data_IF_756706083187
#
_entry.id   IF_756706083187
#
_cell.length_a   1.000
_cell.length_b   1.000
_cell.length_c   1.000
_cell.angle_alpha   90.00
_cell.angle_beta   90.00
_cell.angle_gamma   90.00
#
_symmetry.space_group_name_H-M   'P 1'
#
loop_
_entity.id
_entity.type
_entity.pdbx_description
1 polymer ?
#
# COMPACT_ATOMS: atom_id res chain seq x y z
N UNK A 1 -11.73 -10.42 -5.58
CA UNK A 1 -11.06 -10.87 -5.99
C UNK A 1 -9.53 -10.72 -5.49
N UNK A 2 -9.25 -9.02 -5.70
CA UNK A 2 -7.93 -8.55 -5.08
C UNK A 2 -7.94 -8.38 -3.63
N UNK A 3 -8.47 -8.28 -2.64
CA UNK A 3 -8.58 -8.44 -1.71
C UNK A 3 -8.08 -9.96 -1.08
N UNK A 4 -8.75 -10.64 -1.16
CA UNK A 4 -8.61 -12.49 -1.49
C UNK A 4 -7.11 -12.60 -1.73
N UNK A 5 -6.63 -12.00 -2.79
CA UNK A 5 -5.15 -12.41 -2.92
C UNK A 5 -4.33 -11.66 -2.00
N UNK A 6 -4.69 -10.46 -1.48
CA UNK A 6 -3.79 -10.03 -0.68
C UNK A 6 -3.79 -10.17 0.45
N UNK A 7 -4.93 -10.89 1.20
CA UNK A 7 -4.82 -11.56 2.33
C UNK A 7 -4.03 -12.92 2.24
N UNK A 8 -3.99 -13.19 1.12
CA UNK A 8 -3.20 -14.86 0.83
C UNK A 8 -1.94 -14.34 1.20
N UNK A 9 -1.70 -13.42 0.01
CA UNK A 9 -0.40 -13.28 0.10
C UNK A 9 0.76 -12.73 1.44
N UNK A 10 -0.51 -11.64 2.34
CA UNK A 10 0.21 -11.67 3.46
C UNK A 10 0.05 -12.16 4.65
N UNK A 11 -0.77 -13.66 4.49
CA UNK A 11 -0.30 -14.31 5.38
C UNK A 11 -1.89 -13.87 6.62
N UNK A 12 -2.50 -13.21 5.86
CA UNK A 12 -3.49 -12.97 6.96
C UNK A 12 -4.57 -13.90 6.97
N UNK A 13 -4.95 -14.75 5.58
CA UNK A 13 -5.86 -15.39 5.42
C UNK A 13 -5.33 -16.41 6.32
N UNK A 14 -4.07 -16.97 6.43
CA UNK A 14 -3.66 -17.95 7.33
C UNK A 14 -3.88 -17.85 8.85
N UNK A 15 -3.59 -16.60 9.50
CA UNK A 15 -3.58 -15.81 10.69
C UNK A 15 -4.82 -15.98 11.27
N UNK A 16 -6.12 -15.42 10.29
CA UNK A 16 -7.25 -15.63 10.65
C UNK A 16 -7.94 -16.77 10.61
N UNK A 17 -7.46 -17.76 10.26
CA UNK A 17 -7.88 -18.99 10.31
C UNK A 17 -7.21 -20.30 11.13
N UNK A 18 -6.19 -20.09 12.04
CA UNK A 18 -5.46 -20.60 12.69
C UNK A 18 -5.86 -19.48 14.38
N UNK A 19 -6.46 -18.42 14.23
CA UNK A 19 -6.69 -17.57 15.80
C UNK A 19 -5.81 -16.98 16.60
N UNK A 20 -5.03 -16.50 15.77
CA UNK A 20 -3.71 -15.78 15.95
C UNK A 20 -3.42 -14.34 15.71
N UNK A 21 -4.49 -14.12 15.59
CA UNK A 21 -4.56 -11.93 14.96
C UNK A 21 -3.26 -11.34 16.20
N UNK A 22 -2.41 -11.48 16.48
CA UNK A 22 -1.52 -10.63 17.11
C UNK A 22 -1.13 -9.81 16.72
N UNK A 23 -0.62 -8.47 17.49
CA UNK A 23 -0.01 -7.43 17.19
C UNK A 23 0.92 -7.30 15.79
N UNK A 24 2.05 -8.32 16.13
CA UNK A 24 3.28 -8.67 15.02
C UNK A 24 2.43 -8.86 13.58
N UNK A 25 1.36 -9.59 13.57
CA UNK A 25 0.51 -10.36 11.87
C UNK A 25 -0.12 -8.76 11.50
N UNK A 26 -0.53 -7.75 12.55
CA UNK A 26 -1.02 -6.76 12.07
C UNK A 26 -0.20 -6.29 11.37
N UNK A 27 1.37 -5.91 12.18
CA UNK A 27 2.72 -4.90 11.63
C UNK A 27 2.68 -5.60 10.49
N UNK A 28 3.15 -7.37 10.11
CA UNK A 28 3.95 -7.60 9.05
C UNK A 28 2.75 -7.27 7.93
N UNK A 29 1.28 -7.29 7.92
CA UNK A 29 0.11 -6.78 6.60
C UNK A 29 0.44 -5.15 6.31
N UNK A 30 0.69 -4.67 7.66
CA UNK A 30 1.06 -2.94 6.85
C UNK A 30 1.74 -2.69 6.11
N UNK A 31 3.00 -3.47 7.00
CA UNK A 31 4.76 -3.50 6.19
C UNK A 31 4.24 -3.83 4.89
N UNK A 32 3.77 -5.19 4.96
CA UNK A 32 3.56 -5.60 3.48
C UNK A 32 2.68 -4.81 2.07
N UNK A 33 1.65 -3.90 3.06
CA UNK A 33 0.52 -3.19 2.20
C UNK A 33 1.18 -1.87 1.51
N UNK A 34 2.35 -1.45 2.42
CA UNK A 34 2.72 -0.27 2.53
C UNK A 34 3.93 -0.17 1.56
N UNK A 35 4.71 -1.29 1.14
CA UNK A 35 5.93 -1.47 0.58
C UNK A 35 4.63 -1.30 -1.33
N UNK A 36 3.16 -1.43 -1.12
CA UNK A 36 2.97 -1.87 -2.22
C UNK A 36 1.85 -0.24 -2.78
N UNK A 37 1.55 0.24 -1.62
CA UNK A 37 0.68 1.27 -2.11
C UNK A 37 1.37 2.86 -2.35
N UNK A 38 2.68 2.43 -2.26
CA UNK A 38 3.63 3.96 -2.43
C UNK A 38 4.04 3.73 -3.93
N UNK A 39 3.72 2.18 -4.27
CA UNK A 39 3.62 2.40 -5.77
C UNK A 39 3.23 3.47 -7.32
N UNK A 40 1.76 3.22 -7.12
CA UNK A 40 0.70 4.01 -8.09
C UNK A 40 1.21 5.20 -8.28
N UNK A 41 1.57 6.24 -7.24
CA UNK A 41 1.38 7.67 -6.72
C UNK A 41 2.93 8.17 -7.94
N UNK A 42 4.43 7.39 -7.32
CA UNK A 42 4.84 6.92 -8.51
C UNK A 42 5.43 6.72 -9.61
N UNK A 43 4.31 6.30 -10.29
CA UNK A 43 4.00 5.60 -11.59
C UNK A 43 3.22 6.95 -12.13
N UNK A 44 2.42 7.49 -11.64
CA UNK A 44 1.34 8.56 -11.67
C UNK A 44 2.16 9.46 -11.88
N UNK A 45 2.57 9.94 -11.16
CA UNK A 45 3.79 11.31 -11.58
C UNK A 45 4.51 11.12 -12.37
N UNK A 46 5.41 9.67 -12.45
CA UNK A 46 6.80 9.25 -13.32
C UNK A 46 5.85 9.61 -14.80
N UNK A 47 4.88 9.30 -15.33
CA UNK A 47 4.05 9.15 -17.01
C UNK A 47 3.35 10.83 -17.01
N UNK A 48 3.16 11.18 -15.57
CA UNK A 48 2.62 12.80 -16.44
C UNK A 48 3.85 13.59 -16.37
N UNK A 49 4.84 13.12 -15.92
CA UNK A 49 6.15 13.97 -15.92
C UNK A 49 6.73 13.84 -17.16
N UNK A 50 6.83 12.34 -17.51
CA UNK A 50 7.55 12.33 -18.98
C UNK A 50 6.26 12.90 -20.10
N UNK A 51 4.88 12.50 -19.81
CA UNK A 51 4.37 13.47 -20.80
C UNK A 51 3.87 15.25 -20.91
N UNK A 52 4.56 15.83 -19.51
CA UNK A 52 4.89 17.12 -19.75
C UNK A 52 5.91 17.19 -20.11
N UNK A 53 6.92 17.07 -20.42
CA UNK A 53 8.40 17.03 -20.97
C UNK A 53 8.18 16.89 -22.36
N UNK A 54 7.56 15.60 -22.45
CA UNK A 54 7.33 15.70 -24.31
C UNK A 54 6.29 16.37 -24.98
N UNK A 55 5.60 16.85 -24.49
CA UNK A 55 4.65 17.88 -24.89
C UNK A 55 4.82 19.63 -24.40
N UNK A 56 5.98 19.68 -23.70
CA UNK A 56 6.38 21.10 -23.37
C UNK A 56 5.41 21.89 -22.89
N UNK A 57 4.31 20.91 -22.08
CA UNK A 57 3.46 21.85 -21.14
C UNK A 57 3.09 21.61 -19.94
N UNK A 58 2.71 22.28 -19.14
CA UNK A 58 2.47 22.89 -17.65
C UNK A 58 1.93 21.53 -17.51
N UNK A 59 2.06 21.02 -16.03
CA UNK A 59 1.45 19.89 -15.58
C UNK A 59 0.45 20.38 -14.67
N UNK A 60 0.12 21.70 -13.69
CA UNK A 60 -0.77 22.01 -12.74
C UNK A 60 -0.85 21.06 -11.51
N UNK A 61 0.51 21.42 -10.99
CA UNK A 61 0.97 20.69 -9.96
C UNK A 61 0.33 19.27 -9.33
N UNK A 62 0.02 18.11 -10.63
CA UNK A 62 -0.49 16.80 -10.29
C UNK A 62 1.16 15.83 -9.65
N UNK A 63 2.09 15.86 -10.57
CA UNK A 63 3.69 15.12 -10.39
C UNK A 63 3.62 15.36 -9.01
N UNK A 64 3.74 16.50 -8.23
CA UNK A 64 4.02 17.37 -7.14
C UNK A 64 3.33 16.23 -5.96
N UNK A 65 1.68 16.75 -6.09
CA UNK A 65 1.08 15.63 -5.40
C UNK A 65 0.99 14.20 -5.15
N UNK A 66 1.09 13.69 -6.10
CA UNK A 66 1.42 12.15 -6.59
C UNK A 66 2.45 11.88 -5.88
N UNK A 67 3.85 12.98 -6.33
CA UNK A 67 5.19 12.42 -5.48
C UNK A 67 5.03 12.55 -3.92
N UNK A 68 4.22 13.22 -3.24
CA UNK A 68 4.06 13.73 -2.01
C UNK A 68 3.04 12.41 -1.55
N UNK A 69 2.25 11.86 -2.07
CA UNK A 69 1.06 10.65 -1.66
C UNK A 69 2.26 9.12 -1.37
N UNK A 70 2.99 8.72 -3.04
CA UNK A 70 3.85 8.24 -3.09
C UNK A 70 4.94 7.80 -1.71
N UNK A 71 5.45 9.35 -1.28
CA UNK A 71 6.46 9.16 -0.20
C UNK A 71 5.55 9.54 1.25
N UNK A 72 4.23 9.51 1.25
CA UNK A 72 3.59 9.35 2.43
C UNK A 72 3.41 8.06 2.78
N UNK A 73 3.05 7.34 1.49
CA UNK A 73 2.98 5.65 1.79
C UNK A 73 4.13 5.40 2.49
N UNK A 74 5.30 5.86 2.27
CA UNK A 74 6.96 5.47 2.72
C UNK A 74 7.28 5.93 3.84
N UNK A 75 6.84 6.49 4.05
CA UNK A 75 6.92 7.60 5.23
C UNK A 75 6.16 6.32 6.23
N UNK A 76 4.78 5.81 5.93
CA UNK A 76 4.23 4.86 6.98
C UNK A 76 4.81 3.38 7.27
N UNK A 77 5.18 2.83 5.59
CA UNK A 77 5.80 1.90 5.61
C UNK A 77 7.28 2.23 7.06
N UNK A 78 7.95 2.96 6.86
CA UNK A 78 9.62 3.62 7.73
C UNK A 78 9.18 3.45 8.97
N UNK A 79 7.72 3.96 9.48
CA UNK A 79 7.11 3.94 10.90
C UNK A 79 6.45 2.68 11.47
N UNK A 80 5.85 1.84 10.52
CA UNK A 80 5.78 0.59 10.87
C UNK A 80 7.11 -0.34 10.70
N UNK A 81 8.33 -0.25 10.59
CA UNK A 81 9.14 -0.69 10.49
C UNK A 81 9.80 0.19 11.87
N UNK A 82 9.79 0.52 12.23
CA UNK A 82 10.11 0.58 13.77
C UNK A 82 9.97 0.09 14.72
N UNK A 83 8.76 -0.55 14.16
CA UNK A 83 7.60 -1.42 15.29
C UNK A 83 8.32 -2.91 14.85
N UNK A 84 8.78 -3.41 13.85
CA UNK A 84 8.76 -4.66 13.08
C UNK A 84 10.07 -4.47 12.34
N UNK A 85 10.66 -5.65 12.03
CA UNK A 85 12.21 -5.92 11.43
C UNK A 85 11.43 -6.79 10.25
N UNK A 86 10.79 -6.41 9.75
CA UNK A 86 10.67 -8.11 8.11
C UNK A 86 12.14 -9.25 7.99
N UNK A 87 12.18 -9.91 8.08
CA UNK A 87 13.28 -11.10 7.67
C UNK A 87 13.40 -11.29 6.32
N UNK A 88 14.25 -12.17 5.53
CA UNK A 88 14.70 -12.36 4.43
C UNK A 88 13.46 -12.47 3.35
N UNK A 89 12.93 -13.63 3.43
CA UNK A 89 11.93 -14.19 3.13
C UNK A 89 10.52 -13.28 2.68
N UNK A 90 10.13 -12.32 3.52
CA UNK A 90 8.93 -11.66 3.73
C UNK A 90 9.62 -10.40 2.48
N UNK A 91 11.47 -10.32 2.59
CA UNK A 91 11.79 -9.10 1.53
C UNK A 91 11.88 -9.57 0.21
N UNK A 92 11.51 -11.12 -0.05
CA UNK A 92 11.75 -11.62 -1.32
C UNK A 92 10.69 -11.48 -2.00
N UNK A 93 9.43 -11.96 -1.03
CA UNK A 93 7.70 -11.43 -1.28
C UNK A 93 7.61 -10.23 -1.74
N UNK A 94 8.25 -9.56 -1.31
CA UNK A 94 8.20 -7.64 -1.43
C UNK A 94 8.67 -7.52 -2.69
N UNK A 95 9.70 -8.28 -3.02
CA UNK A 95 10.30 -8.33 -4.35
C UNK A 95 9.46 -8.17 -5.78
N UNK A 96 9.37 -9.45 -5.07
CA UNK A 96 8.57 -10.70 -6.43
C UNK A 96 6.86 -10.02 -6.65
N UNK A 97 6.16 -9.07 -5.13
CA UNK A 97 5.09 -8.98 -5.63
C UNK A 97 5.19 -7.52 -6.07
N UNK A 98 6.19 -6.24 -5.81
CA UNK A 98 6.30 -5.32 -6.25
C UNK A 98 6.78 -4.88 -8.08
N UNK A 99 7.79 -6.60 -8.16
CA UNK A 99 8.12 -6.81 -9.89
C UNK A 99 6.62 -6.87 -10.60
N UNK A 100 5.83 -7.58 -10.23
CA UNK A 100 4.65 -8.07 -10.52
C UNK A 100 3.51 -6.95 -11.22
N UNK A 101 3.48 -6.40 -9.93
CA UNK A 101 2.88 -4.68 -9.81
C UNK A 101 2.84 -3.80 -10.44
N UNK A 102 4.13 -3.23 -10.08
CA UNK A 102 4.59 -2.13 -11.20
C UNK A 102 4.46 -2.52 -12.68
N UNK A 103 5.20 -3.88 -12.86
CA UNK A 103 4.91 -3.84 -14.72
C UNK A 103 3.58 -4.15 -14.94
N UNK A 104 2.17 -4.71 -13.52
CA UNK A 104 1.18 -4.27 -14.47
C UNK A 104 0.67 -2.89 -14.42
N UNK A 105 0.40 -2.17 -12.97
CA UNK A 105 -0.20 -1.05 -13.04
C UNK A 105 0.64 0.02 -13.99
N UNK A 106 2.15 0.41 -14.36
CA UNK A 106 2.64 0.96 -15.32
C UNK A 106 1.65 0.53 -16.60
N UNK A 107 1.26 -0.16 -17.16
CA UNK A 107 0.46 -0.52 -18.61
C UNK A 107 -1.24 -0.51 -18.04
N UNK A 108 -1.42 -0.76 -17.37
CA UNK A 108 -2.93 0.11 -16.65
C UNK A 108 -3.34 1.72 -16.75
N UNK A 109 -1.69 2.13 -16.37
CA UNK A 109 -2.18 3.28 -16.42
C UNK A 109 -1.75 4.06 -17.63
N UNK A 110 -0.73 3.49 -18.60
CA UNK A 110 -0.88 3.72 -20.09
C UNK A 110 -2.59 3.87 -20.89
N UNK A 111 -3.47 2.69 -20.20
CA UNK A 111 -4.46 2.28 -21.15
C UNK A 111 -5.56 3.11 -20.48
N UNK A 112 -5.55 3.05 -19.03
CA UNK A 112 -6.85 4.37 -18.36
C UNK A 112 -6.09 5.03 -17.42
N UNK A 113 -5.28 5.76 -17.02
CA UNK A 113 -5.24 6.70 -15.76
C UNK A 113 -6.40 6.91 -14.69
N UNK A 114 -7.60 6.77 -15.57
CA UNK A 114 -8.89 7.11 -15.01
C UNK A 114 -9.30 5.96 -14.24
N UNK A 115 -8.61 4.87 -14.75
CA UNK A 115 -9.54 3.49 -13.61
C UNK A 115 -8.33 3.69 -12.89
N UNK A 116 -7.05 3.94 -13.07
CA UNK A 116 -6.09 3.89 -12.08
C UNK A 116 -5.75 4.59 -10.98
N UNK A 117 -6.65 5.53 -10.80
CA UNK A 117 -7.13 6.95 -9.94
C UNK A 117 -8.43 6.25 -8.91
N UNK A 118 -9.24 5.78 -9.92
CA UNK A 118 -10.39 4.90 -8.75
C UNK A 118 -10.17 3.90 -8.29
N UNK A 119 -9.13 2.84 -9.23
CA UNK A 119 -9.18 1.82 -8.42
C UNK A 119 -7.96 1.68 -7.08
N UNK A 120 -7.00 2.87 -6.91
CA UNK A 120 -6.23 3.25 -5.88
C UNK A 120 -7.29 4.29 -4.77
N UNK A 121 -8.23 4.76 -4.81
CA UNK A 121 -9.47 5.38 -4.41
C UNK A 121 -9.89 4.31 -3.49
N UNK A 122 -10.54 3.46 -4.11
CA UNK A 122 -10.76 2.19 -3.17
C UNK A 122 -9.83 1.12 -2.47
N UNK A 123 -8.92 1.60 -2.77
CA UNK A 123 -7.27 0.84 -1.84
C UNK A 123 -7.34 1.37 -0.47
N UNK A 124 -7.32 3.12 -0.71
CA UNK A 124 -7.79 3.86 0.51
C UNK A 124 -8.80 3.76 1.03
N UNK A 125 -10.43 3.86 0.54
CA UNK A 125 -11.36 3.51 1.64
C UNK A 125 -10.93 2.09 2.07
N UNK A 126 -10.24 1.00 1.31
CA UNK A 126 -10.25 -0.25 2.63
C UNK A 126 -8.74 -0.57 3.37
N UNK A 127 -8.18 0.68 2.87
CA UNK A 127 -7.03 1.24 4.27
C UNK A 127 -7.52 1.44 5.05
N UNK A 128 -8.74 2.49 5.40
CA UNK A 128 -9.62 3.15 6.29
C UNK A 128 -10.37 2.40 7.04
N UNK A 129 -10.94 1.43 6.25
CA UNK A 129 -11.75 0.18 6.97
C UNK A 129 -10.97 -0.61 8.06
N UNK A 130 -9.26 -1.28 7.32
CA UNK A 130 -8.47 -1.76 7.56
C UNK A 130 -8.08 -1.14 9.32
N UNK A 131 -7.53 0.21 9.05
CA UNK A 131 -7.01 0.69 10.40
C UNK A 131 -7.94 1.04 11.13
N UNK A 132 -9.21 1.56 10.83
CA UNK A 132 -10.60 1.70 12.09
C UNK A 132 -10.74 -0.19 12.71
N UNK A 133 -11.04 -1.19 12.13
CA UNK A 133 -10.91 -2.49 12.27
C UNK A 133 -9.76 -2.63 13.59
N UNK A 134 -8.67 -2.37 13.17
CA UNK A 134 -7.29 -2.67 13.90
C UNK A 134 -7.41 -1.58 15.80
N UNK A 135 -7.82 -0.16 15.32
CA UNK A 135 -7.79 0.49 16.77
C UNK A 135 -8.91 -0.30 17.25
N UNK A 136 -10.36 -0.56 16.90
CA UNK A 136 -11.40 -1.07 17.68
C UNK A 136 -10.95 -2.39 18.40
N UNK A 137 -10.47 -3.38 17.58
CA UNK A 137 -9.78 -4.91 18.35
C UNK A 137 -8.99 -4.02 19.49
N UNK A 138 -7.68 -3.30 19.48
CA UNK A 138 -6.88 -3.03 20.32
C UNK A 138 -7.67 -1.62 21.95
N UNK A 139 -8.40 -1.32 21.08
CA UNK A 139 -9.05 0.36 22.42
C UNK A 139 -9.82 -0.55 23.49
N UNK A 140 -9.93 -1.63 23.81
CA UNK A 140 -10.94 -2.20 24.71
C UNK A 140 -9.54 -2.52 25.81
N UNK A 141 -8.27 -3.09 25.34
CA UNK A 141 -7.56 -3.38 25.80
C UNK A 141 -6.41 -2.32 26.76
N UNK A 142 -6.43 -1.22 25.97
CA UNK A 142 -6.20 0.07 26.82
C UNK A 142 -7.16 0.69 27.99
N UNK A 143 -8.55 0.60 27.69
CA UNK A 143 -9.04 0.54 28.63
C UNK A 143 -9.04 0.42 30.01
N UNK A 144 -8.42 -1.21 29.81
CA UNK A 144 -8.23 -1.74 31.20
C UNK A 144 -6.71 -1.75 31.90
N UNK A 145 -6.04 -0.87 31.30
CA UNK A 145 -4.69 -0.83 32.00
C UNK A 145 -4.82 0.60 32.79
N UNK A 146 -5.78 0.93 33.34
CA UNK A 146 -5.96 2.07 34.20
C UNK A 146 -7.11 1.32 35.56
#
# INVERSE_FOLDING_TARGET
MLRTGFDLLSGYSWGKRFGTLDEKMWLSRIIYLETVAGVPGMIGAMVRHLKSLRRMTRDHGWIHTLLEEAENERMHLLTAMELRRPGPLFKIAVIGTQGLFVSMFWIAYFLSPRFCHKFVGYLEEEAVKTYTHCIEVHTPFYMTLD
#
